data_IF_470378368914
#
_entry.id   IF_470378368914
#
_cell.length_a   1.000
_cell.length_b   1.000
_cell.length_c   1.000
_cell.angle_alpha   90.00
_cell.angle_beta   90.00
_cell.angle_gamma   90.00
#
_symmetry.space_group_name_H-M   'P 1'
#
loop_
_entity.id
_entity.type
_entity.pdbx_description
1 polymer ?
#
# COMPACT_ATOMS: atom_id res chain seq x y z
N UNK A 1 -29.76 6.00 17.78
CA UNK A 1 -29.13 7.60 17.53
C UNK A 1 -27.59 6.85 17.00
N UNK A 2 -27.59 7.46 15.80
CA UNK A 2 -26.59 6.85 15.02
C UNK A 2 -25.61 7.96 14.79
N UNK A 3 -25.33 8.66 15.71
CA UNK A 3 -23.80 9.61 15.94
C UNK A 3 -23.04 9.09 14.46
N UNK A 4 -22.97 10.33 13.36
CA UNK A 4 -21.83 9.92 12.56
C UNK A 4 -20.74 10.01 12.60
N UNK A 5 -20.07 8.85 12.95
CA UNK A 5 -18.55 8.87 13.58
C UNK A 5 -17.31 9.64 12.65
N UNK A 6 -16.83 10.42 13.15
CA UNK A 6 -15.78 11.40 12.50
C UNK A 6 -14.53 11.01 13.03
N UNK A 7 -13.73 10.99 12.13
CA UNK A 7 -12.11 11.09 12.18
C UNK A 7 -11.70 12.43 12.41
N UNK A 8 -11.48 13.09 13.51
CA UNK A 8 -11.56 13.88 14.49
C UNK A 8 -9.92 15.06 13.63
N UNK A 9 -9.54 15.90 14.21
CA UNK A 9 -8.23 16.49 13.85
C UNK A 9 -7.46 15.55 14.64
N UNK A 10 -8.18 15.49 15.75
CA UNK A 10 -7.25 14.76 17.20
C UNK A 10 -6.41 13.22 17.01
N UNK A 11 -7.31 12.71 16.35
CA UNK A 11 -6.73 11.75 15.54
C UNK A 11 -5.81 11.99 14.68
N UNK A 12 -6.12 12.64 14.05
CA UNK A 12 -5.36 13.10 12.76
C UNK A 12 -3.70 13.05 13.18
N UNK A 13 -3.68 13.99 14.22
CA UNK A 13 -2.44 14.40 15.07
C UNK A 13 -1.90 13.06 15.64
N UNK A 14 -2.63 13.19 16.56
CA UNK A 14 -2.03 11.12 16.72
C UNK A 14 -1.66 10.46 16.04
N UNK A 15 -2.23 9.96 14.90
CA UNK A 15 -1.30 9.17 13.85
C UNK A 15 -0.57 9.52 12.97
N UNK A 16 -0.16 11.26 12.97
CA UNK A 16 1.08 11.76 12.74
C UNK A 16 1.90 11.68 13.91
N UNK A 17 1.66 11.67 14.90
CA UNK A 17 2.82 11.60 15.74
C UNK A 17 3.51 10.13 16.08
N UNK A 18 2.43 9.09 15.87
CA UNK A 18 2.76 7.78 15.79
C UNK A 18 3.60 7.53 14.31
N UNK A 19 3.89 8.51 13.10
CA UNK A 19 4.11 8.05 12.19
C UNK A 19 5.97 8.71 11.89
N UNK A 20 5.73 9.45 13.15
CA UNK A 20 6.89 10.44 13.23
C UNK A 20 7.45 9.16 14.22
N UNK A 21 7.13 8.59 15.52
CA UNK A 21 7.73 7.40 16.20
C UNK A 21 8.38 6.56 15.74
N UNK A 22 7.60 6.23 14.75
CA UNK A 22 7.60 4.87 13.30
C UNK A 22 9.14 5.42 12.68
N UNK A 23 9.11 6.76 12.42
CA UNK A 23 10.29 6.85 11.60
C UNK A 23 11.54 7.11 12.28
N UNK A 24 11.12 7.36 13.62
CA UNK A 24 12.67 7.39 14.88
C UNK A 24 12.89 6.27 14.67
N UNK A 25 12.42 5.08 15.09
CA UNK A 25 12.16 3.88 15.33
C UNK A 25 12.82 3.15 13.88
N UNK A 26 12.45 3.49 12.82
CA UNK A 26 13.35 2.89 11.63
C UNK A 26 14.41 3.70 11.71
N UNK A 27 14.63 4.98 11.86
CA UNK A 27 15.92 4.64 11.51
C UNK A 27 17.27 4.94 12.73
N UNK A 28 16.53 4.61 13.55
CA UNK A 28 16.98 3.95 14.82
C UNK A 28 17.76 2.58 14.84
N UNK A 29 16.76 1.64 14.03
CA UNK A 29 17.06 0.33 13.77
C UNK A 29 18.26 0.18 12.70
N UNK A 30 18.31 1.01 12.05
CA UNK A 30 18.67 1.00 10.18
C UNK A 30 20.31 1.01 10.86
N UNK A 31 20.63 2.48 12.14
CA UNK A 31 21.85 2.75 12.45
C UNK A 31 22.79 1.55 13.04
N UNK A 32 22.11 0.75 13.68
CA UNK A 32 22.52 -0.36 14.78
C UNK A 32 22.57 -1.47 13.92
N UNK A 33 21.99 -1.55 12.27
CA UNK A 33 22.08 -2.83 11.79
C UNK A 33 23.22 -2.96 10.53
N UNK A 34 23.43 -1.35 10.62
CA UNK A 34 24.68 -1.08 9.44
C UNK A 34 25.87 -1.89 9.22
N UNK A 35 26.31 -2.48 10.20
CA UNK A 35 27.37 -3.16 10.73
C UNK A 35 27.51 -5.06 10.37
N UNK A 36 25.85 -5.35 9.78
CA UNK A 36 25.82 -6.79 9.60
C UNK A 36 25.39 -7.63 7.74
N UNK A 37 25.06 -6.83 6.96
CA UNK A 37 25.29 -7.22 5.84
C UNK A 37 25.39 -6.09 4.67
N UNK A 38 26.98 -6.75 4.18
CA UNK A 38 27.58 -5.99 2.60
C UNK A 38 26.80 -6.19 1.63
N UNK A 39 25.62 -6.20 1.25
CA UNK A 39 25.57 -6.95 -0.04
C UNK A 39 26.42 -5.37 -1.00
N UNK A 40 26.88 -6.31 -2.38
CA UNK A 40 27.66 -5.44 -2.99
C UNK A 40 26.77 -4.86 -3.69
N UNK A 41 26.37 -3.19 -3.30
CA UNK A 41 25.52 -2.89 -4.08
C UNK A 41 26.46 -1.58 -5.04
N UNK A 42 25.98 -2.12 -6.17
CA UNK A 42 26.98 -1.03 -7.18
C UNK A 42 26.25 0.83 -7.21
N UNK A 43 27.61 1.34 -6.63
CA UNK A 43 27.22 2.94 -6.24
C UNK A 43 27.59 3.82 -7.16
N UNK A 44 27.12 4.37 -7.88
CA UNK A 44 27.10 5.33 -8.66
C UNK A 44 26.97 6.70 -8.22
N UNK A 45 27.48 7.64 -8.98
CA UNK A 45 27.60 9.07 -8.32
C UNK A 45 26.62 9.72 -7.53
N UNK A 46 26.30 10.65 -6.52
CA UNK A 46 24.87 11.10 -6.12
C UNK A 46 24.19 11.56 -7.47
N UNK A 47 24.95 12.14 -8.52
CA UNK A 47 24.20 13.58 -9.86
C UNK A 47 23.29 11.77 -10.59
N UNK A 48 23.73 11.11 -10.71
CA UNK A 48 23.32 9.50 -11.22
C UNK A 48 22.50 9.55 -10.85
N UNK A 49 22.26 8.50 -9.19
CA UNK A 49 21.41 8.11 -8.39
C UNK A 49 20.28 9.22 -8.99
N UNK A 50 20.55 10.41 -8.39
CA UNK A 50 19.27 11.30 -8.09
C UNK A 50 18.84 11.64 -9.32
N UNK A 51 19.59 11.51 -11.01
CA UNK A 51 18.53 11.50 -12.04
C UNK A 51 17.62 10.19 -12.38
N UNK A 52 18.35 8.96 -12.10
CA UNK A 52 17.37 7.93 -12.17
C UNK A 52 16.68 7.20 -10.81
N UNK A 53 16.44 8.11 -10.32
CA UNK A 53 15.39 8.41 -9.12
C UNK A 53 13.99 9.33 -9.83
N UNK A 54 14.96 10.59 -10.60
CA UNK A 54 13.91 11.16 -11.26
C UNK A 54 13.16 10.72 -11.97
N UNK A 55 14.37 10.32 -13.43
CA UNK A 55 13.33 9.61 -14.41
C UNK A 55 12.77 8.50 -13.99
N UNK A 56 12.90 7.19 -12.68
CA UNK A 56 12.22 6.46 -12.58
C UNK A 56 10.77 6.60 -11.63
N UNK A 57 11.08 7.54 -11.08
CA UNK A 57 9.71 8.25 -10.49
C UNK A 57 8.48 8.82 -11.58
N UNK A 58 9.29 9.79 -12.37
CA UNK A 58 8.34 10.09 -13.31
C UNK A 58 7.79 9.10 -14.40
N UNK A 59 8.29 8.38 -14.83
CA UNK A 59 8.31 7.12 -15.95
C UNK A 59 7.07 6.52 -14.87
N UNK A 60 7.27 6.38 -14.20
CA UNK A 60 6.10 5.44 -13.15
C UNK A 60 4.83 5.83 -12.84
N UNK A 61 5.12 7.72 -12.33
CA UNK A 61 3.71 8.27 -12.25
C UNK A 61 2.95 8.43 -13.37
N UNK A 62 3.61 8.60 -14.29
CA UNK A 62 2.71 8.60 -16.00
C UNK A 62 2.64 7.55 -16.38
N UNK A 63 2.96 6.16 -16.26
CA UNK A 63 2.51 5.26 -16.70
C UNK A 63 1.41 4.42 -16.06
N UNK A 64 1.63 5.00 -14.78
CA UNK A 64 0.53 4.35 -14.21
C UNK A 64 -0.96 5.17 -13.86
N UNK A 65 -0.92 6.40 -14.11
CA UNK A 65 -1.66 7.12 -14.54
C UNK A 65 -2.44 7.32 -15.99
N UNK A 66 -1.60 6.84 -17.43
CA UNK A 66 -1.74 6.34 -18.27
C UNK A 66 -3.10 5.43 -18.16
N UNK A 67 -2.49 4.10 -17.02
CA UNK A 67 -2.98 2.76 -17.24
C UNK A 67 -4.44 3.13 -16.87
N UNK A 68 -4.31 3.76 -15.56
CA UNK A 68 -5.92 4.21 -14.89
C UNK A 68 -6.78 4.95 -16.05
N UNK A 69 -6.34 6.32 -16.49
CA UNK A 69 -7.29 6.61 -17.45
C UNK A 69 -7.86 5.91 -18.31
N UNK A 70 -7.08 4.88 -19.06
CA UNK A 70 -7.34 4.23 -20.48
C UNK A 70 -8.23 3.01 -19.83
N UNK A 71 -7.94 2.62 -18.34
CA UNK A 71 -8.99 1.31 -18.16
C UNK A 71 -10.12 2.26 -17.88
N UNK A 72 -10.20 3.63 -17.16
CA UNK A 72 -11.12 4.24 -16.90
C UNK A 72 -12.49 4.27 -17.73
N UNK A 73 -11.66 4.93 -19.18
CA UNK A 73 -12.59 5.28 -20.49
C UNK A 73 -12.93 3.86 -20.61
N UNK A 74 -12.17 2.93 -20.94
CA UNK A 74 -12.83 1.56 -21.38
C UNK A 74 -14.22 0.95 -20.47
N UNK A 75 -13.96 1.22 -19.47
CA UNK A 75 -14.95 0.82 -18.54
C UNK A 75 -16.19 1.47 -18.99
N UNK A 76 -16.16 3.09 -18.80
CA UNK A 76 -17.24 3.66 -18.98
C UNK A 76 -18.05 3.22 -20.53
N UNK A 77 -17.05 3.23 -21.75
CA UNK A 77 -17.65 2.72 -22.85
C UNK A 77 -18.53 1.43 -23.15
N UNK A 78 -18.39 0.54 -21.44
CA UNK A 78 -18.53 -0.78 -21.47
C UNK A 78 -20.00 -0.66 -20.61
N UNK A 79 -20.38 0.44 -19.89
CA UNK A 79 -21.53 1.25 -19.37
C UNK A 79 -21.32 1.13 -17.91
N UNK A 80 -20.20 1.15 -17.31
CA UNK A 80 -19.85 0.48 -15.68
C UNK A 80 -20.42 1.93 -15.10
N UNK A 81 -21.11 1.84 -13.81
CA UNK A 81 -21.43 2.85 -13.34
C UNK A 81 -19.71 3.82 -12.73
N UNK A 82 -19.90 4.93 -12.49
CA UNK A 82 -19.12 6.00 -12.25
C UNK A 82 -18.34 5.15 -10.88
N UNK A 83 -19.38 4.75 -9.69
CA UNK A 83 -19.05 4.16 -8.45
C UNK A 83 -18.92 2.74 -8.56
N UNK A 84 -18.79 1.98 -9.60
CA UNK A 84 -18.26 0.42 -9.93
C UNK A 84 -16.92 0.88 -10.23
N UNK A 85 -16.16 1.95 -10.88
CA UNK A 85 -15.24 2.46 -11.42
C UNK A 85 -14.26 2.83 -10.71
N UNK A 86 -14.97 3.74 -9.49
CA UNK A 86 -14.40 4.02 -8.48
C UNK A 86 -13.70 2.67 -7.36
N UNK A 87 -14.89 2.15 -7.35
CA UNK A 87 -14.64 1.31 -6.20
C UNK A 87 -13.55 -0.25 -6.50
N UNK A 88 -13.19 -0.04 -8.33
CA UNK A 88 -12.34 -0.92 -8.52
C UNK A 88 -11.22 -0.88 -9.04
N UNK A 89 -11.40 -0.11 -10.75
CA UNK A 89 -10.70 0.51 -11.14
C UNK A 89 -9.79 1.56 -11.13
N UNK A 90 -10.08 2.35 -10.15
CA UNK A 90 -8.94 3.27 -9.21
C UNK A 90 -8.30 3.01 -8.20
N UNK A 91 -9.59 2.22 -7.18
CA UNK A 91 -8.61 1.35 -6.46
C UNK A 91 -7.21 0.75 -6.49
N UNK A 92 -7.49 -0.09 -7.26
CA UNK A 92 -6.62 -1.09 -7.85
C UNK A 92 -5.50 -0.22 -8.76
N UNK A 93 -6.00 1.06 -9.31
CA UNK A 93 -5.13 1.72 -10.17
C UNK A 93 -4.03 2.74 -9.51
N UNK A 94 -4.15 3.08 -8.28
CA UNK A 94 -3.35 3.79 -7.51
C UNK A 94 -2.05 2.99 -6.66
N UNK A 95 -2.11 1.40 -6.37
CA UNK A 95 -1.23 0.61 -5.95
C UNK A 95 -0.59 0.43 -7.31
N UNK A 96 -0.64 0.21 -8.48
CA UNK A 96 -0.19 -0.10 -9.85
C UNK A 96 1.46 0.55 -9.62
N UNK A 97 1.80 1.39 -9.42
CA UNK A 97 3.09 1.75 -8.80
C UNK A 97 3.86 0.68 -8.15
N UNK A 98 3.11 0.89 -7.08
CA UNK A 98 3.70 -0.24 -5.79
C UNK A 98 3.73 -1.49 -6.01
N UNK A 99 2.84 -2.24 -7.08
CA UNK A 99 2.90 -3.11 -7.38
C UNK A 99 4.16 -3.71 -8.77
N UNK A 100 4.33 -2.56 -9.60
CA UNK A 100 5.45 -2.41 -10.47
C UNK A 100 6.93 -2.76 -10.16
N UNK A 101 6.75 -1.56 -8.66
CA UNK A 101 8.40 -1.29 -7.84
C UNK A 101 8.58 -2.77 -7.44
N UNK A 102 7.34 -3.15 -6.76
CA UNK A 102 7.61 -4.52 -6.05
C UNK A 102 7.96 -5.73 -6.89
N UNK A 103 7.85 -6.00 -8.47
CA UNK A 103 7.77 -6.45 -9.26
C UNK A 103 9.57 -6.70 -9.82
N UNK A 104 9.48 -5.14 -10.02
CA UNK A 104 10.55 -4.96 -10.43
C UNK A 104 11.85 -5.69 -9.09
N UNK A 105 11.81 -5.31 -8.05
CA UNK A 105 12.73 -5.79 -6.77
C UNK A 105 12.97 -6.79 -7.16
N UNK A 106 11.55 -8.04 -7.13
CA UNK A 106 11.57 -9.56 -7.54
C UNK A 106 12.09 -9.82 -8.47
N UNK A 107 11.91 -9.17 -9.55
CA UNK A 107 13.09 -9.97 -10.80
C UNK A 107 14.63 -9.75 -10.63
N UNK A 108 14.89 -8.57 -9.79
CA UNK A 108 15.94 -8.17 -9.45
C UNK A 108 16.61 -9.04 -8.38
N UNK A 109 16.14 -10.33 -7.58
CA UNK A 109 16.31 -10.99 -6.69
C UNK A 109 16.71 -10.16 -5.33
N UNK A 110 15.69 -9.10 -4.76
CA UNK A 110 15.59 -8.21 -3.88
C UNK A 110 14.41 -8.42 -3.06
N UNK A 111 14.05 -9.75 -2.73
CA UNK A 111 12.67 -9.83 -2.05
C UNK A 111 12.17 -8.90 -0.63
N UNK A 112 13.49 -8.82 -0.04
CA UNK A 112 12.98 -7.64 1.10
C UNK A 112 13.03 -6.33 0.97
N UNK A 113 12.89 -6.03 -0.47
CA UNK A 113 12.79 -4.50 -1.14
C UNK A 113 11.18 -4.48 -1.61
N UNK A 114 11.30 -5.62 -1.81
CA UNK A 114 9.58 -5.58 -2.44
C UNK A 114 8.68 -5.86 -1.02
N UNK A 115 8.98 -6.94 0.00
CA UNK A 115 8.11 -6.62 1.37
C UNK A 115 8.19 -5.37 1.79
N UNK A 116 9.13 -4.89 2.30
CA UNK A 116 9.73 -3.23 2.39
C UNK A 116 8.84 -2.47 1.79
N UNK A 117 8.58 -1.82 0.16
CA UNK A 117 7.39 -1.34 -0.44
C UNK A 117 6.51 -1.89 0.11
N UNK A 118 5.75 -2.87 0.06
CA UNK A 118 4.30 -3.17 0.02
C UNK A 118 4.11 -3.07 1.97
N UNK A 119 5.25 -3.62 2.97
CA UNK A 119 4.70 -2.60 4.06
C UNK A 119 4.75 -1.31 4.69
N UNK A 120 5.67 -0.87 3.75
CA UNK A 120 5.62 0.73 3.93
C UNK A 120 4.75 1.34 3.68
N UNK A 121 4.11 0.87 2.26
CA UNK A 121 3.36 1.74 1.69
C UNK A 121 1.91 1.76 2.47
N UNK A 122 1.50 0.66 2.98
CA UNK A 122 0.52 0.32 4.06
C UNK A 122 0.94 1.32 5.46
N UNK A 123 1.63 1.22 5.99
CA UNK A 123 1.83 2.26 7.24
C UNK A 123 1.97 3.31 6.80
N UNK A 124 2.53 4.23 5.50
CA UNK A 124 3.06 5.47 4.98
C UNK A 124 1.39 5.54 4.87
N UNK A 125 0.01 4.95 4.21
CA UNK A 125 -1.17 5.66 4.00
C UNK A 125 -1.91 5.59 4.85
N UNK A 126 -1.99 4.53 6.05
CA UNK A 126 -2.70 4.72 7.35
C UNK A 126 -2.14 5.65 8.21
N UNK A 127 -0.90 6.16 8.08
CA UNK A 127 -0.70 6.87 9.08
C UNK A 127 -0.55 8.10 8.93
N UNK A 128 0.51 8.43 7.88
CA UNK A 128 0.48 9.74 7.28
C UNK A 128 -0.51 10.27 6.52
N UNK A 129 -0.76 9.80 5.10
CA UNK A 129 -1.72 9.86 4.60
C UNK A 129 -3.20 10.26 4.91
N UNK A 130 -3.82 9.79 5.51
CA UNK A 130 -4.96 9.97 6.72
C UNK A 130 -4.70 10.35 7.93
N UNK A 131 -3.31 10.29 8.77
CA UNK A 131 -3.34 11.25 9.68
C UNK A 131 -3.22 13.02 9.09
N UNK A 132 -2.47 13.27 7.81
CA UNK A 132 -2.53 14.77 7.45
C UNK A 132 -3.65 15.15 7.00
N UNK A 133 -4.86 14.31 5.87
CA UNK A 133 -5.99 14.92 5.50
C UNK A 133 -7.14 14.83 6.60
N UNK A 134 -6.79 13.85 8.05
CA UNK A 134 -8.39 14.22 8.99
C UNK A 134 -7.35 15.33 10.13
N UNK A 135 -6.35 15.55 9.49
CA UNK A 135 -5.74 17.36 10.38
C UNK A 135 -6.14 17.89 9.80
N UNK A 136 -6.74 18.48 8.55
CA UNK A 136 -6.72 19.28 7.63
C UNK A 136 -8.56 19.31 7.52
N UNK A 137 -9.04 18.61 7.22
CA UNK A 137 -10.03 18.07 7.11
C UNK A 137 -10.90 16.84 7.75
N UNK A 138 -11.78 17.02 8.83
CA UNK A 138 -12.43 15.37 9.38
C UNK A 138 -12.94 15.32 8.94
N UNK A 139 -13.08 13.59 8.83
CA UNK A 139 -13.24 12.77 7.73
C UNK A 139 -14.62 12.39 8.59
N UNK A 140 -15.73 12.19 7.51
CA UNK A 140 -16.72 11.37 8.45
C UNK A 140 -16.63 10.02 7.50
N UNK A 141 -16.89 9.00 8.83
CA UNK A 141 -16.36 7.94 8.43
C UNK A 141 -17.43 6.90 8.00
N UNK A 142 -17.75 6.26 6.91
CA UNK A 142 -18.61 5.10 6.46
C UNK A 142 -19.37 4.32 7.22
N UNK A 143 -20.43 3.83 7.91
CA UNK A 143 -21.00 3.12 8.17
C UNK A 143 -20.23 1.31 7.94
N UNK A 144 -19.95 1.53 7.06
CA UNK A 144 -19.33 0.20 6.09
C UNK A 144 -18.14 -0.11 6.19
N UNK A 145 -17.37 1.06 6.58
CA UNK A 145 -15.70 0.48 6.49
C UNK A 145 -15.17 -0.63 7.53
N UNK A 146 -15.94 -1.18 8.74
CA UNK A 146 -15.72 -1.70 9.77
C UNK A 146 -15.24 -2.95 9.01
N UNK A 147 -16.09 -3.59 8.05
CA UNK A 147 -15.83 -4.69 7.59
C UNK A 147 -14.51 -4.43 6.52
N UNK A 148 -13.85 -3.37 6.05
CA UNK A 148 -12.52 -3.34 5.10
C UNK A 148 -11.64 -3.49 6.31
N UNK A 149 -11.66 -2.51 7.27
CA UNK A 149 -10.64 -2.60 8.83
C UNK A 149 -10.43 -4.21 9.13
N UNK A 150 -11.56 -5.03 9.03
CA UNK A 150 -11.25 -5.93 10.01
C UNK A 150 -10.62 -7.06 8.71
N UNK A 151 -10.69 -7.03 7.32
CA UNK A 151 -10.30 -7.37 6.17
C UNK A 151 -8.76 -6.93 6.12
N UNK A 152 -9.17 -5.89 6.32
CA UNK A 152 -7.32 -5.30 6.30
C UNK A 152 -6.48 -6.14 7.47
N UNK A 153 -6.78 -5.69 8.82
CA UNK A 153 -6.30 -6.81 9.56
C UNK A 153 -5.82 -7.96 9.99
N UNK A 154 -7.12 -8.66 9.19
CA UNK A 154 -6.58 -10.35 8.57
C UNK A 154 -6.16 -10.23 8.04
N UNK A 155 -5.64 -10.01 6.85
CA UNK A 155 -4.69 -10.15 5.33
C UNK A 155 -3.34 -9.55 6.16
N UNK A 156 -3.40 -8.50 6.75
CA UNK A 156 -2.78 -8.12 7.33
C UNK A 156 -1.56 -9.21 8.37
N UNK A 157 -2.74 -9.92 9.22
CA UNK A 157 -1.94 -10.76 9.96
C UNK A 157 -1.33 -12.01 9.37
N UNK A 158 -2.28 -12.49 8.18
CA UNK A 158 -1.38 -13.26 7.24
C UNK A 158 -0.22 -13.35 6.83
N UNK A 159 -0.05 -12.22 6.37
CA UNK A 159 0.99 -11.56 5.81
C UNK A 159 2.08 -11.58 7.05
N UNK A 160 2.07 -10.95 8.14
CA UNK A 160 3.07 -11.46 9.38
C UNK A 160 3.43 -12.74 9.51
N UNK A 161 2.06 -13.28 10.06
CA UNK A 161 2.31 -15.07 10.59
C UNK A 161 3.59 -15.35 9.68
N UNK A 162 3.40 -15.34 8.01
CA UNK A 162 4.21 -16.16 7.31
C UNK A 162 5.92 -16.38 7.72
N UNK A 163 6.34 -14.93 7.76
CA UNK A 163 7.80 -15.08 8.31
C UNK A 163 8.00 -15.00 9.63
N UNK A 164 7.10 -14.80 10.38
CA UNK A 164 7.23 -15.25 11.79
C UNK A 164 7.57 -16.87 12.32
N UNK A 165 7.45 -17.59 11.14
CA UNK A 165 6.79 -18.86 11.78
C UNK A 165 8.62 -19.67 11.09
N UNK A 166 9.32 -19.18 10.09
CA UNK A 166 10.17 -19.27 9.82
C UNK A 166 11.56 -18.48 9.85
N UNK A 167 12.81 -18.74 10.30
CA UNK A 167 14.04 -18.04 10.83
C UNK A 167 14.43 -17.01 9.67
N UNK A 168 13.97 -17.89 8.16
CA UNK A 168 14.28 -17.03 7.19
C UNK A 168 13.16 -16.15 6.14
N UNK A 169 12.71 -14.64 6.58
CA UNK A 169 11.92 -13.90 5.90
C UNK A 169 11.18 -14.59 3.96
N UNK A 170 10.92 -15.74 4.21
CA UNK A 170 10.78 -15.97 2.73
C UNK A 170 9.24 -16.06 2.49
N UNK A 171 8.67 -15.51 1.42
CA UNK A 171 7.51 -15.55 0.73
C UNK A 171 7.28 -16.78 0.26
N UNK A 172 6.56 -17.80 -0.05
CA UNK A 172 6.71 -18.62 -0.73
C UNK A 172 5.48 -18.52 -1.89
N UNK A 173 5.62 -19.18 -2.99
CA UNK A 173 4.53 -19.10 -3.88
C UNK A 173 2.89 -19.61 -3.47
N UNK A 174 2.72 -20.81 -2.72
CA UNK A 174 1.54 -20.63 -1.90
C UNK A 174 0.98 -19.82 -0.75
N UNK A 175 1.71 -19.19 -0.27
CA UNK A 175 1.83 -17.87 0.65
C UNK A 175 1.27 -16.86 -0.41
N UNK A 176 1.67 -16.66 -1.11
CA UNK A 176 0.98 -15.22 -2.70
C UNK A 176 -0.21 -15.93 -3.15
N UNK A 177 -0.58 -17.38 -3.30
CA UNK A 177 -1.68 -17.54 -3.60
C UNK A 177 -2.87 -17.60 -2.94
N UNK A 178 -2.21 -17.69 -1.44
CA UNK A 178 -3.62 -17.36 -0.45
C UNK A 178 -3.95 -16.10 -0.26
N UNK A 179 -3.28 -15.20 -0.64
CA UNK A 179 -3.22 -13.78 -0.36
C UNK A 179 -3.90 -13.32 -1.65
N UNK A 180 -3.56 -13.60 -2.57
CA UNK A 180 -4.86 -13.88 -3.98
C UNK A 180 -5.95 -14.41 -3.74
N UNK A 181 -5.93 -15.62 -3.09
CA UNK A 181 -7.72 -16.09 -3.11
C UNK A 181 -8.28 -15.02 -2.16
N UNK A 182 -7.74 -14.55 -1.16
CA UNK A 182 -8.02 -13.56 -0.07
C UNK A 182 -8.89 -12.64 -0.67
N UNK A 183 -8.10 -11.95 -1.48
CA UNK A 183 -8.08 -10.50 -2.17
C UNK A 183 -9.17 -10.78 -2.92
N UNK A 184 -9.76 -11.60 -3.57
CA UNK A 184 -10.37 -12.11 -4.50
C UNK A 184 -11.62 -12.34 -4.06
N UNK A 185 -11.70 -13.06 -2.99
CA UNK A 185 -12.75 -13.21 -2.30
C UNK A 185 -13.56 -11.32 -1.36
N UNK A 186 -12.31 -10.96 -1.21
CA UNK A 186 -13.15 -9.62 -0.22
C UNK A 186 -13.48 -8.61 -1.77
N UNK A 187 -12.85 -8.64 -2.62
CA UNK A 187 -13.62 -8.20 -3.44
C UNK A 187 -14.95 -8.59 -4.40
N UNK A 188 -15.38 -9.74 -4.62
CA UNK A 188 -16.61 -10.61 -4.77
C UNK A 188 -17.64 -10.12 -3.64
N UNK A 189 -16.94 -10.07 -1.97
CA UNK A 189 -18.33 -9.40 -0.80
C UNK A 189 -18.72 -7.83 -1.04
N UNK A 190 -17.85 -7.56 -1.46
CA UNK A 190 -17.91 -5.96 -1.61
C UNK A 190 -18.44 -5.75 -2.55
N UNK A 191 -18.85 -6.21 -3.74
CA UNK A 191 -19.37 -6.40 -5.80
C UNK A 191 -20.52 -6.92 -5.27
N UNK A 192 -20.96 -7.97 -4.43
CA UNK A 192 -22.24 -8.36 -3.94
C UNK A 192 -23.06 -7.44 -2.94
N UNK A 193 -22.29 -6.38 -2.28
CA UNK A 193 -22.89 -5.39 -0.98
C UNK A 193 -23.18 -4.27 -2.30
N UNK A 194 -22.65 -4.10 -3.07
CA UNK A 194 -22.93 -2.80 -4.10
C UNK A 194 -23.85 -3.47 -4.88
N UNK A 195 -24.49 -4.74 -4.96
CA UNK A 195 -25.72 -4.69 -5.58
C UNK A 195 -26.75 -4.56 -4.97
N UNK A 196 -26.54 -4.60 -3.80
CA UNK A 196 -27.84 -5.28 -2.76
C UNK A 196 -28.15 -3.70 -2.21
#
# INVERSE_FOLDING_TARGET
QGGVEILSRFEGIALLLLFGMFMIYIFWLTKREKERTIEHIETFPIKKSILFIVIGLTGLILGGERIVNGAIEIAKQLGLSELTIGLTIIAIGTSLPELATSVVAIRRKKPNLAIGNIVGSNIFNILRVLGVTATIHPLTVPSGINKDIRFAIFATAILLVFPLTKRKFTLHRYQGLIMVITYMLYLLIVFLDAKA
#
